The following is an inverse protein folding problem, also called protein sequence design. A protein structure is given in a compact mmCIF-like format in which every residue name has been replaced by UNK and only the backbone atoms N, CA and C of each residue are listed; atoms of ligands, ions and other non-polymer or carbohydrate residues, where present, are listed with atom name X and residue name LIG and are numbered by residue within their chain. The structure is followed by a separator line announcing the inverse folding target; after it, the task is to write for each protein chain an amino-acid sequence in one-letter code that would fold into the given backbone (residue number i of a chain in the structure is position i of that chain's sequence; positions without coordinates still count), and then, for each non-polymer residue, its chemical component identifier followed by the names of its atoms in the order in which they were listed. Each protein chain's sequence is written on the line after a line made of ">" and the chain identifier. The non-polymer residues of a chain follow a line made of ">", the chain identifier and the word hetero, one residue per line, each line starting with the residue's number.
data_IF_040215505130
#
_entry.id   IF_040215505130
#
_cell.length_a   1.000
_cell.length_b   1.000
_cell.length_c   1.000
_cell.angle_alpha   90.00
_cell.angle_beta   90.00
_cell.angle_gamma   90.00
#
_symmetry.space_group_name_H-M   'P 1'
#
loop_
_entity.id
_entity.type
_entity.pdbx_description
1 polymer ?
#
# COMPACT_ATOMS: atom_id res chain seq x y z
N UNK A 1 -3.64 3.87 5.73
CA UNK A 1 -4.77 4.42 7.02
C UNK A 1 -5.50 3.02 6.97
N UNK A 2 -6.66 3.09 6.13
CA UNK A 2 -7.72 1.70 6.28
C UNK A 2 -7.15 0.42 6.39
N UNK A 3 -6.13 -0.35 6.02
CA UNK A 3 -5.54 -1.40 6.55
C UNK A 3 -5.42 -1.59 8.01
N UNK A 4 -4.84 -0.42 8.55
CA UNK A 4 -4.24 -0.12 10.27
C UNK A 4 -5.53 -0.54 10.72
N UNK A 5 -6.53 0.28 10.26
CA UNK A 5 -7.91 0.49 10.73
C UNK A 5 -9.03 -0.72 10.96
N UNK A 6 -8.86 -1.31 10.05
CA UNK A 6 -9.69 -2.81 9.71
C UNK A 6 -9.21 -4.06 10.60
N UNK A 7 -7.23 -3.87 10.66
CA UNK A 7 -6.37 -4.82 12.08
C UNK A 7 -7.02 -4.40 13.03
N UNK A 8 -7.05 -3.00 13.26
CA UNK A 8 -7.59 -3.02 15.14
C UNK A 8 -8.65 -3.05 15.55
N UNK A 9 -9.53 -3.43 14.21
CA UNK A 9 -11.11 -3.44 14.83
C UNK A 9 -11.85 -4.59 14.49
N UNK A 10 -10.77 -5.81 13.98
CA UNK A 10 -10.54 -6.90 13.75
C UNK A 10 -11.60 -7.63 12.39
N UNK A 11 -11.81 -6.45 11.56
CA UNK A 11 -12.56 -6.36 10.36
C UNK A 11 -11.61 -7.03 9.48
N UNK A 12 -11.91 -8.20 8.88
CA UNK A 12 -11.60 -9.71 7.95
C UNK A 12 -12.02 -9.23 6.67
N UNK A 13 -13.54 -8.83 6.40
CA UNK A 13 -13.82 -8.92 5.48
C UNK A 13 -13.49 -7.48 4.39
N UNK A 14 -13.76 -6.34 5.84
CA UNK A 14 -12.99 -5.06 4.69
C UNK A 14 -11.75 -5.73 4.44
N UNK A 15 -10.54 -5.49 4.89
CA UNK A 15 -9.47 -5.81 5.07
C UNK A 15 -8.83 -6.62 3.74
N UNK A 16 -9.69 -7.81 3.05
CA UNK A 16 -9.73 -8.69 1.96
C UNK A 16 -10.82 -7.50 0.98
N UNK A 17 -11.20 -7.22 1.05
CA UNK A 17 -11.56 -6.25 0.14
C UNK A 17 -11.16 -5.25 -0.40
N UNK A 18 -9.93 -4.80 0.32
CA UNK A 18 -9.52 -3.74 0.08
C UNK A 18 -7.76 -4.23 -0.43
N UNK A 19 -7.78 -5.08 -0.21
CA UNK A 19 -6.45 -6.49 -0.87
C UNK A 19 -7.03 -6.57 -2.11
N UNK A 20 -8.14 -7.41 -2.91
CA UNK A 20 -8.90 -7.20 -3.86
C UNK A 20 -8.81 -5.98 -5.01
N UNK A 21 -9.27 -5.15 -4.70
CA UNK A 21 -9.41 -3.83 -4.80
C UNK A 21 -8.20 -3.41 -5.16
N UNK A 22 -6.97 -3.37 -4.40
CA UNK A 22 -5.79 -3.43 -5.01
C UNK A 22 -4.89 -4.32 -5.89
N UNK A 23 -5.35 -5.34 -5.78
CA UNK A 23 -5.19 -6.39 -6.97
C UNK A 23 -5.69 -5.96 -8.51
N UNK A 24 -6.39 -5.64 -8.09
CA UNK A 24 -7.10 -5.12 -9.56
C UNK A 24 -6.60 -3.39 -9.66
N UNK A 25 -6.33 -2.75 -9.14
CA UNK A 25 -5.35 -1.34 -9.40
C UNK A 25 -4.29 -1.94 -9.89
N UNK A 26 -3.59 -2.80 -9.70
CA UNK A 26 -2.69 -3.24 -10.43
C UNK A 26 -2.39 -4.03 -11.71
N UNK A 27 -3.14 -3.64 -11.78
CA UNK A 27 -3.90 -4.07 -13.74
C UNK A 27 -3.55 -2.77 -14.70
N UNK A 28 -3.55 -2.01 -13.81
CA UNK A 28 -2.89 -0.57 -14.49
C UNK A 28 -1.72 -0.86 -15.04
N UNK A 29 -1.46 0.53 -16.16
CA UNK A 29 -0.14 0.57 -16.10
C UNK A 29 0.21 2.18 -16.23
N UNK A 30 0.09 2.68 -14.87
CA UNK A 30 -0.35 4.05 -14.80
C UNK A 30 0.48 4.20 -13.46
N UNK A 31 1.16 5.43 -13.34
CA UNK A 31 2.21 5.79 -12.29
C UNK A 31 1.02 5.01 -10.70
N UNK A 32 -0.01 5.33 -10.36
CA UNK A 32 -0.73 4.53 -9.43
C UNK A 32 -0.55 3.25 -9.33
N UNK A 33 -1.04 2.51 -10.41
CA UNK A 33 -0.59 1.22 -10.89
C UNK A 33 0.77 0.18 -10.23
N UNK A 34 1.63 1.16 -10.48
CA UNK A 34 3.04 1.02 -10.30
C UNK A 34 3.27 1.47 -9.25
N UNK A 35 2.87 2.73 -8.25
CA UNK A 35 2.80 2.76 -6.97
C UNK A 35 1.98 2.03 -5.95
N UNK A 36 0.94 1.30 -6.07
CA UNK A 36 0.63 0.56 -5.62
C UNK A 36 0.98 -0.80 -5.77
N UNK A 37 1.56 -1.32 -6.79
CA UNK A 37 2.43 -2.52 -6.97
C UNK A 37 3.43 -2.39 -5.96
N UNK A 38 4.08 -1.16 -5.72
CA UNK A 38 5.62 -1.47 -5.27
C UNK A 38 5.85 -0.64 -4.12
N UNK A 39 4.56 -0.09 -3.44
CA UNK A 39 4.40 0.85 -2.37
C UNK A 39 3.27 0.01 -1.22
N UNK A 40 2.37 0.63 -2.41
CA UNK A 40 0.81 0.43 -1.63
C UNK A 40 0.32 -1.05 -1.27
N UNK A 41 0.30 -1.90 -1.78
CA UNK A 41 0.04 -3.37 -1.77
C UNK A 41 1.27 -4.09 -0.25
N UNK A 42 2.45 -4.18 -0.67
CA UNK A 42 3.09 -4.97 -0.10
C UNK A 42 2.82 -4.03 1.48
N UNK A 43 2.73 -2.86 1.83
CA UNK A 43 3.14 -2.27 3.06
C UNK A 43 1.28 -2.63 3.73
N UNK A 44 0.21 -2.53 3.02
CA UNK A 44 -1.26 -3.47 3.09
C UNK A 44 -0.78 -4.72 3.93
N UNK A 45 -0.19 -5.49 3.02
CA UNK A 45 0.38 -6.96 3.37
C UNK A 45 1.15 -6.94 5.13
N UNK A 46 1.78 -5.94 4.71
CA UNK A 46 2.71 -5.79 6.17
C UNK A 46 2.25 -5.72 7.60
N UNK A 47 0.96 -4.78 7.10
CA UNK A 47 0.01 -3.82 8.26
C UNK A 47 -0.71 -5.28 8.84
N UNK A 48 -1.47 -6.69 7.48
CA UNK A 48 -2.30 -7.41 8.25
C UNK A 48 -1.36 -8.33 9.06
N UNK A 49 -0.18 -8.46 7.92
CA UNK A 49 0.84 -9.39 9.10
C UNK A 49 1.29 -9.33 10.28
N UNK A 50 1.44 -7.70 10.47
CA UNK A 50 1.81 -7.43 11.85
C UNK A 50 0.58 -7.68 12.25
N UNK A 51 -0.85 -7.57 12.25
CA UNK A 51 -1.86 -7.46 12.86
C UNK A 51 -1.96 -9.03 13.45
N UNK A 52 -1.55 -9.67 12.68
CA UNK A 52 -1.83 -11.15 13.05
C UNK A 52 -0.26 -12.48 13.81
N UNK A 53 -0.04 -11.06 14.52
CA UNK A 53 1.57 -11.28 15.13
C UNK A 53 2.66 -11.87 14.00
N UNK A 54 2.51 -11.82 12.81
CA UNK A 54 3.54 -12.29 11.99
C UNK A 54 5.06 -11.42 11.77
N UNK A 55 5.17 -10.92 12.79
CA UNK A 55 6.44 -9.52 12.64
C UNK A 55 7.22 -9.98 11.91
N UNK A 56 8.18 -11.11 12.12
CA UNK A 56 9.54 -11.33 10.68
C UNK A 56 8.80 -11.14 9.57
N UNK A 57 7.12 -11.63 9.10
CA UNK A 57 7.00 -11.13 7.66
C UNK A 57 6.97 -9.67 7.43
N UNK A 58 6.22 -9.19 8.55
CA UNK A 58 5.86 -7.50 8.42
C UNK A 58 7.29 -7.18 7.96
N UNK A 59 8.44 -6.97 8.84
CA UNK A 59 9.34 -6.74 8.42
C UNK A 59 9.83 -7.24 7.08
N UNK A 60 9.94 -8.19 6.41
CA UNK A 60 10.36 -8.56 4.99
C UNK A 60 9.71 -7.84 4.12
N UNK A 61 8.32 -7.72 4.34
CA UNK A 61 7.45 -6.92 3.12
C UNK A 61 8.05 -5.26 3.60
N UNK A 62 8.55 -4.77 4.78
CA UNK A 62 8.82 -3.58 5.04
C UNK A 62 10.16 -3.11 4.24
N UNK A 63 10.98 -3.87 4.21
CA UNK A 63 12.48 -3.80 4.28
C UNK A 63 12.59 -2.89 2.65
N UNK A 64 11.82 -3.63 1.46
CA UNK A 64 12.64 -3.31 -0.03
C UNK A 64 11.87 -1.88 -0.15
N UNK A 65 10.67 -1.64 0.63
CA UNK A 65 10.03 -0.47 0.68
C UNK A 65 10.67 1.27 0.68
N UNK A 66 11.81 0.64 1.91
CA UNK A 66 12.38 1.86 2.34
C UNK A 66 13.05 2.34 1.42
N UNK A 67 13.75 1.52 0.35
CA UNK A 67 14.29 1.84 -0.05
C UNK A 67 14.03 2.76 -1.68
N UNK A 68 12.49 2.53 -1.89
CA UNK A 68 12.27 3.14 -3.40
C UNK A 68 10.97 3.88 -2.72
N UNK A 69 10.77 4.28 -1.36
CA UNK A 69 9.29 5.31 -0.77
C UNK A 69 9.63 6.72 -1.18
N UNK A 70 11.06 7.03 -1.31
CA UNK A 70 11.32 8.28 -1.27
C UNK A 70 10.87 9.00 -3.00
N UNK A 71 11.13 8.09 -4.18
CA UNK A 71 10.96 8.20 -5.52
C UNK A 71 9.42 8.64 -5.69
N UNK A 72 8.60 8.21 -4.86
CA UNK A 72 7.03 8.09 -5.15
C UNK A 72 6.38 9.47 -4.22
N UNK A 73 7.68 10.35 -3.50
CA UNK A 73 7.54 11.06 -2.57
C UNK A 73 7.66 12.57 -3.25
N UNK A 74 8.30 12.63 -4.43
CA UNK A 74 9.10 13.57 -4.74
C UNK A 74 8.38 14.24 -6.28
N UNK A 75 7.46 13.43 -7.27
CA UNK A 75 7.34 13.50 -8.69
C UNK A 75 5.91 13.44 -9.08
N UNK A 76 5.35 12.95 -8.45
CA UNK A 76 3.55 12.65 -8.69
C UNK A 76 2.35 12.87 -8.00
N UNK A 77 2.28 13.13 -6.88
CA UNK A 77 1.55 13.57 -5.85
C UNK A 77 1.52 15.22 -5.98
N UNK A 78 2.42 15.86 -6.15
CA UNK A 78 2.83 17.30 -6.37
C UNK A 78 2.31 17.82 -7.76
N UNK A 79 2.65 17.14 -8.53
CA UNK A 79 2.15 17.40 -10.25
C UNK A 79 0.86 17.54 -10.59
N UNK A 80 -0.40 16.49 -10.13
CA UNK A 80 -1.66 16.70 -10.03
C UNK A 80 -2.65 17.67 -9.63
N UNK A 81 -1.87 18.41 -8.92
CA UNK A 81 -2.20 19.74 -7.64
C UNK A 81 -1.71 20.62 -8.71
N UNK A 82 -0.46 20.85 -9.74
CA UNK A 82 -0.51 22.18 -10.43
C UNK A 82 -0.70 21.79 -11.90
N UNK A 83 -1.17 21.04 -12.58
CA UNK A 83 -1.84 20.69 -13.88
C UNK A 83 -3.18 21.42 -14.39
N UNK A 84 -3.82 22.00 -13.29
CA UNK A 84 -5.48 22.59 -13.06
C UNK A 84 -5.24 24.14 -12.76
N UNK A 85 -4.33 24.94 -13.34
CA UNK A 85 -3.96 25.80 -13.77
C UNK A 85 -2.72 26.69 -14.62
#
# INVERSE_FOLDING_TARGET
>A
HAMMAFVGAGLEGPAQTLIEAQRDAMHGNDDNAAFTRDVGHPLTMAIKAFGAGSYDEAVRLIRPIRSIAHRFGGSHAQRDVIDLT
#
